data_IF_997068465329
#
_entry.id   IF_997068465329
#
_cell.length_a   1.000
_cell.length_b   1.000
_cell.length_c   1.000
_cell.angle_alpha   90.00
_cell.angle_beta   90.00
_cell.angle_gamma   90.00
#
_symmetry.space_group_name_H-M   'P 1'
#
loop_
_entity.id
_entity.type
_entity.pdbx_description
1 polymer ?
#
# COMPACT_ATOMS: atom_id res chain seq x y z
N UNK A 1 10.25 7.67 -14.41
CA UNK A 1 9.45 7.48 -13.02
C UNK A 1 8.44 7.13 -13.81
N UNK A 2 7.75 6.06 -13.37
CA UNK A 2 6.32 5.53 -13.53
C UNK A 2 5.19 5.88 -13.21
N UNK A 3 4.26 6.08 -13.81
CA UNK A 3 3.16 7.40 -13.64
C UNK A 3 1.36 5.77 -13.45
N UNK A 4 1.28 4.73 -13.99
CA UNK A 4 0.33 4.09 -13.82
C UNK A 4 1.08 2.42 -13.53
N UNK A 5 0.19 1.83 -12.73
CA UNK A 5 0.66 0.72 -12.38
C UNK A 5 1.05 -0.64 -13.24
N UNK A 6 0.84 0.15 -14.84
CA UNK A 6 1.52 -1.00 -15.48
C UNK A 6 2.83 -0.97 -16.45
N UNK A 7 2.97 0.18 -15.71
CA UNK A 7 4.50 0.71 -15.97
C UNK A 7 5.57 -0.25 -14.98
N UNK A 8 5.23 -0.28 -13.83
CA UNK A 8 5.93 -0.93 -13.10
C UNK A 8 6.62 -2.05 -13.23
N UNK A 9 7.83 -2.10 -12.96
CA UNK A 9 8.75 -3.41 -13.06
C UNK A 9 7.93 -4.88 -12.06
N UNK A 10 7.77 -6.05 -12.60
CA UNK A 10 6.99 -6.82 -11.65
C UNK A 10 8.00 -7.52 -10.36
N UNK A 11 9.39 -7.10 -10.45
CA UNK A 11 10.33 -7.57 -10.13
C UNK A 11 10.50 -6.17 -9.28
N UNK A 12 9.50 -4.99 -8.96
CA UNK A 12 10.33 -3.98 -8.32
C UNK A 12 9.44 -3.62 -6.84
N UNK A 13 10.40 -2.98 -5.67
CA UNK A 13 9.76 -2.99 -4.67
C UNK A 13 8.70 -2.11 -4.27
N UNK A 14 8.54 -0.90 -5.43
CA UNK A 14 6.83 -0.23 -5.92
C UNK A 14 5.90 -1.49 -6.62
N UNK A 15 6.34 -2.81 -7.17
CA UNK A 15 4.87 -3.82 -7.51
C UNK A 15 5.07 -4.29 -6.42
N UNK A 16 5.81 -4.61 -5.46
CA UNK A 16 5.56 -5.14 -4.25
C UNK A 16 4.18 -4.51 -3.25
N UNK A 17 4.74 -2.99 -2.93
CA UNK A 17 3.78 -1.96 -2.98
C UNK A 17 2.32 -2.19 -3.27
N UNK A 18 1.93 -2.56 -4.80
CA UNK A 18 0.95 -2.64 -5.04
C UNK A 18 0.87 -4.07 -5.05
N UNK A 19 1.16 -5.53 -4.66
CA UNK A 19 0.38 -6.77 -4.13
C UNK A 19 -0.05 -6.05 -3.09
N UNK A 20 0.97 -5.66 -2.16
CA UNK A 20 0.85 -5.55 -0.75
C UNK A 20 -1.16 -4.97 -0.48
N UNK A 21 -1.16 -3.92 -1.55
CA UNK A 21 -2.35 -3.08 -1.41
C UNK A 21 -3.55 -4.14 -2.18
N UNK A 22 -3.27 -4.90 -2.70
CA UNK A 22 -4.29 -6.17 -3.13
C UNK A 22 -4.63 -6.93 -2.19
N UNK A 23 -3.40 -7.60 -1.92
CA UNK A 23 -3.87 -8.73 -0.64
C UNK A 23 -4.37 -8.12 0.88
N UNK A 24 -4.02 -6.93 1.01
CA UNK A 24 -4.74 -6.26 2.59
C UNK A 24 -6.08 -6.19 1.92
N UNK A 25 -6.01 -5.28 0.78
CA UNK A 25 -8.01 -5.36 0.45
C UNK A 25 -8.76 -6.05 -0.08
N UNK A 26 -8.26 -7.74 -0.35
CA UNK A 26 -8.96 -8.93 -0.32
C UNK A 26 -8.87 -9.44 1.29
N UNK A 27 -8.59 -8.94 2.35
CA UNK A 27 -8.99 -9.36 3.63
C UNK A 27 -7.98 -10.53 3.39
N UNK A 28 -6.67 -10.94 3.03
CA UNK A 28 -6.14 -11.63 2.82
C UNK A 28 -4.83 -11.55 4.03
N UNK A 29 -4.50 -10.62 4.38
CA UNK A 29 -3.56 -10.27 5.61
C UNK A 29 -3.99 -9.45 6.62
N UNK A 30 -3.19 -9.32 7.91
CA UNK A 30 -3.75 -8.59 8.81
C UNK A 30 -3.12 -7.35 8.85
N UNK A 31 -4.14 -6.09 9.41
CA UNK A 31 -2.91 -4.47 9.05
C UNK A 31 -2.26 -4.54 9.69
N UNK A 32 -1.30 -5.36 10.94
CA UNK A 32 -0.31 -5.62 11.61
C UNK A 32 1.10 -6.02 10.23
N UNK A 33 0.68 -7.05 9.44
CA UNK A 33 1.26 -7.70 8.95
C UNK A 33 1.62 -6.82 7.44
N UNK A 34 0.55 -6.08 7.52
CA UNK A 34 0.46 -4.86 5.69
C UNK A 34 1.48 -3.59 6.36
N UNK A 35 1.28 -3.17 7.33
CA UNK A 35 1.81 -1.69 8.33
C UNK A 35 3.27 -2.56 8.16
N UNK A 36 3.82 -3.37 8.51
CA UNK A 36 5.03 -3.85 8.66
C UNK A 36 5.91 -4.13 7.28
N UNK A 37 4.87 -4.65 5.87
CA UNK A 37 5.88 -5.19 5.24
C UNK A 37 5.64 -3.98 4.01
N UNK A 38 4.48 -3.33 4.22
CA UNK A 38 4.21 -1.76 3.77
C UNK A 38 5.85 -1.02 4.14
N UNK A 39 6.01 -0.15 5.17
CA UNK A 39 7.34 0.48 5.48
C UNK A 39 8.64 -0.16 4.91
N UNK A 40 8.59 -1.86 5.04
CA UNK A 40 9.86 -2.22 4.55
C UNK A 40 9.74 -2.34 2.99
N UNK A 41 8.82 -2.13 1.91
CA UNK A 41 8.94 -1.61 0.70
C UNK A 41 8.70 -0.42 0.54
N UNK A 42 8.60 0.32 1.11
CA UNK A 42 8.78 1.41 0.53
C UNK A 42 10.10 2.24 0.98
N UNK A 43 10.80 1.67 2.28
CA UNK A 43 12.13 1.64 2.56
C UNK A 43 13.12 1.08 1.16
N UNK A 44 12.84 0.12 0.85
CA UNK A 44 13.58 -0.71 -0.12
C UNK A 44 13.03 -0.04 -1.66
N UNK A 45 11.92 0.32 -2.13
CA UNK A 45 11.97 1.20 -3.17
C UNK A 45 12.62 2.50 -3.14
N UNK A 46 12.64 3.17 -2.23
CA UNK A 46 13.80 4.60 -1.72
C UNK A 46 15.12 4.08 -2.02
N UNK A 47 15.88 2.91 -1.07
CA UNK A 47 17.25 2.20 -1.58
C UNK A 47 17.32 1.83 -2.80
N UNK A 48 16.67 1.37 -3.41
CA UNK A 48 16.57 0.78 -4.48
C UNK A 48 16.51 2.24 -6.02
N UNK A 49 16.32 3.19 -5.73
CA UNK A 49 16.17 5.00 -6.61
C UNK A 49 15.16 4.76 -7.41
N UNK A 50 13.93 3.65 -7.14
CA UNK A 50 12.64 3.72 -7.46
C UNK A 50 11.52 5.13 -7.52
N UNK A 51 11.14 5.38 -8.88
CA UNK A 51 10.65 6.48 -8.89
C UNK A 51 9.27 6.51 -9.10
N UNK A 52 8.11 6.71 -8.83
CA UNK A 52 6.35 7.36 -9.00
C UNK A 52 6.45 8.42 -9.68
N UNK A 53 5.28 9.09 -10.47
CA UNK A 53 5.08 10.59 -9.85
C UNK A 53 3.61 10.88 -10.60
N UNK A 54 2.63 11.81 -10.27
CA UNK A 54 1.27 12.02 -10.59
C UNK A 54 0.33 11.03 -9.81
N UNK A 55 -0.38 10.45 -10.36
CA UNK A 55 -2.08 9.80 -9.57
C UNK A 55 -0.77 8.37 -8.39
N UNK A 56 -0.26 8.14 -9.18
CA UNK A 56 0.44 6.64 -8.52
C UNK A 56 0.88 7.13 -7.17
N UNK A 57 1.98 8.40 -7.85
CA UNK A 57 2.74 9.01 -6.25
C UNK A 57 1.66 8.84 -5.46
N UNK A 58 0.56 9.69 -5.78
CA UNK A 58 -0.19 10.61 -4.24
C UNK A 58 -1.18 9.17 -4.04
N UNK A 59 -1.69 8.30 -4.55
CA UNK A 59 -1.78 7.17 -3.82
C UNK A 59 -1.15 6.41 -3.16
N UNK A 60 0.40 5.59 -3.52
CA UNK A 60 1.18 5.49 -2.81
C UNK A 60 1.58 6.01 -1.49
N UNK A 61 1.42 7.75 -1.72
CA UNK A 61 1.87 8.81 -0.15
C UNK A 61 0.37 8.51 0.99
N UNK A 62 -0.65 8.50 -0.19
CA UNK A 62 -1.71 8.31 0.74
C UNK A 62 -1.55 6.83 1.83
N UNK A 63 -1.67 6.18 1.05
CA UNK A 63 -1.42 4.48 1.99
C UNK A 63 -0.24 4.91 3.01
N UNK A 64 1.00 5.10 2.24
CA UNK A 64 1.71 5.82 3.27
C UNK A 64 1.52 6.60 4.59
N UNK A 65 0.45 7.44 4.30
CA UNK A 65 0.34 8.47 5.31
C UNK A 65 -0.50 7.63 6.26
N UNK A 66 -1.76 6.85 5.91
CA UNK A 66 -2.28 6.12 7.18
C UNK A 66 -1.46 4.80 7.88
N UNK A 67 -0.87 4.40 7.18
CA UNK A 67 0.53 3.52 8.09
C UNK A 67 0.85 3.67 8.84
N UNK A 68 1.43 5.26 8.68
CA UNK A 68 2.48 5.57 9.44
C UNK A 68 1.33 6.36 10.74
N UNK A 69 0.09 6.99 10.47
CA UNK A 69 -0.59 6.91 11.62
C UNK A 69 -0.95 5.82 11.92
N UNK A 70 -1.06 4.81 11.77
CA UNK A 70 -1.65 3.69 12.53
C UNK A 70 -0.44 3.29 13.03
N UNK A 71 1.10 3.24 12.71
CA UNK A 71 1.74 2.75 13.58
C UNK A 71 2.44 4.00 14.60
N UNK A 72 2.33 5.10 15.06
CA UNK A 72 1.84 6.08 15.54
C UNK A 72 0.79 5.72 16.72
N UNK A 73 -0.60 5.69 16.52
CA UNK A 73 -1.10 4.84 17.49
C UNK A 73 -2.12 3.54 17.02
N UNK A 74 -1.61 2.44 17.79
CA UNK A 74 -2.33 1.43 17.42
C UNK A 74 -3.34 0.95 17.80
N UNK A 75 -4.46 0.61 17.41
CA UNK A 75 -5.51 0.91 17.49
C UNK A 75 -5.84 -0.99 17.66
N UNK A 76 -6.89 -1.46 18.33
CA UNK A 76 -7.06 -2.96 18.67
C UNK A 76 -8.01 -3.07 17.16
N UNK A 77 -6.79 -4.37 16.62
CA UNK A 77 -7.41 -5.23 15.24
C UNK A 77 -8.35 -5.81 15.41
N UNK A 78 -9.22 -5.46 14.07
CA UNK A 78 -11.06 -6.75 13.98
C UNK A 78 -10.28 -7.83 13.89
N UNK A 79 -11.16 -8.89 14.81
CA UNK A 79 -11.04 -9.99 14.65
C UNK A 79 -10.92 -10.98 12.94
N UNK A 80 -11.65 -10.21 12.13
CA UNK A 80 -11.87 -10.46 10.71
C UNK A 80 -11.36 -9.74 10.15
N UNK A 81 -9.76 -9.70 9.46
CA UNK A 81 -9.14 -8.80 8.74
C UNK A 81 -10.02 -7.93 7.64
N UNK A 82 -10.96 -8.66 7.11
CA UNK A 82 -11.59 -8.10 5.82
C UNK A 82 -12.57 -6.54 7.10
N UNK A 83 -12.63 -7.08 7.88
CA UNK A 83 -13.46 -5.87 8.99
C UNK A 83 -12.58 -4.54 9.27
N UNK A 84 -11.44 -4.64 9.08
CA UNK A 84 -10.43 -3.68 9.25
C UNK A 84 -10.72 -2.28 8.84
N UNK A 85 -10.61 -1.08 9.48
CA UNK A 85 -10.84 0.38 8.72
C UNK A 85 -10.18 0.57 7.48
N UNK A 86 -9.14 0.08 7.53
CA UNK A 86 -7.61 0.42 6.80
C UNK A 86 -8.32 -0.20 5.78
N UNK A 87 -8.65 -2.08 5.79
CA UNK A 87 -8.92 -2.32 4.20
C UNK A 87 -10.17 -1.68 3.46
N UNK A 88 -11.23 -0.91 3.59
CA UNK A 88 -11.65 0.09 3.63
C UNK A 88 -10.86 1.24 2.55
N UNK A 89 -10.39 1.68 3.27
CA UNK A 89 -9.23 3.22 2.51
C UNK A 89 -8.30 2.42 1.47
N UNK A 90 -7.69 1.11 1.93
CA UNK A 90 -6.72 0.37 0.87
C UNK A 90 -7.55 0.31 -0.38
N UNK A 91 -8.93 -0.42 -0.26
CA UNK A 91 -9.68 -0.98 -1.60
C UNK A 91 -10.38 0.38 -1.83
N UNK A 92 -9.99 1.74 -1.81
CA UNK A 92 -10.57 2.66 -2.09
C UNK A 92 -9.50 3.16 -3.10
N UNK A 93 -8.90 3.11 -1.98
CA UNK A 93 -7.12 3.69 -3.39
C UNK A 93 -6.72 2.89 -4.26
N UNK A 94 -6.80 1.62 -3.90
CA UNK A 94 -6.93 0.59 -5.32
C UNK A 94 -7.78 0.60 -6.32
N UNK A 95 -9.30 0.98 -6.44
CA UNK A 95 -10.57 1.25 -6.80
C UNK A 95 -9.61 2.20 -7.92
N UNK A 96 -9.07 3.34 -7.20
CA UNK A 96 -8.63 4.44 -7.74
C UNK A 96 -7.00 4.25 -8.73
N UNK A 97 -6.42 3.23 -8.57
CA UNK A 97 -5.54 2.95 -9.44
C UNK A 97 -5.97 2.17 -10.79
N UNK A 98 -6.88 1.30 -10.95
CA UNK A 98 -7.25 0.68 -11.70
C UNK A 98 -7.86 1.18 -13.05
N UNK A 99 -8.25 2.50 -12.89
CA UNK A 99 -8.79 3.46 -13.79
C UNK A 99 -7.74 4.46 -14.58
N UNK A 100 -6.04 3.94 -14.18
CA UNK A 100 -5.14 4.63 -14.82
C UNK A 100 -4.57 3.74 -15.72
#
# INVERSE_FOLDING_TARGET
MWQKPSEVPDDSATAHQLTLMETFADGEMTRADFVQEWLVARRLSADNGEQVTGRLEEVLDSVTSEVENYAQDPQPEAEDPSEDPLVDEVNQLRIALDGL
#
